data_IF_444219580190
#
_entry.id   IF_444219580190
#
_cell.length_a   1.000
_cell.length_b   1.000
_cell.length_c   1.000
_cell.angle_alpha   90.00
_cell.angle_beta   90.00
_cell.angle_gamma   90.00
#
_symmetry.space_group_name_H-M   'P 1'
#
loop_
_entity.id
_entity.type
_entity.pdbx_description
1 polymer ?
#
# COMPACT_ATOMS: atom_id res chain seq x y z
N UNK A 1 21.83 -24.04 -5.99
CA UNK A 1 21.87 -24.93 -4.74
C UNK A 1 21.34 -23.92 -3.71
N UNK A 2 20.53 -24.20 -3.20
CA UNK A 2 19.78 -24.53 -1.73
C UNK A 2 18.47 -23.23 -1.53
N UNK A 3 17.34 -24.35 -1.43
CA UNK A 3 15.88 -24.08 -0.68
C UNK A 3 15.44 -23.14 -0.74
N UNK A 4 14.55 -23.47 -2.08
CA UNK A 4 13.41 -22.68 -2.37
C UNK A 4 12.12 -23.45 -1.10
N UNK A 5 11.78 -22.43 -0.35
CA UNK A 5 10.90 -23.32 0.60
C UNK A 5 9.27 -22.57 0.15
N UNK A 6 8.71 -24.08 -0.17
CA UNK A 6 7.19 -24.75 -0.95
C UNK A 6 6.03 -24.35 0.30
N UNK A 7 5.47 -23.05 -0.24
CA UNK A 7 4.29 -23.05 -0.08
C UNK A 7 3.51 -23.69 -1.39
N UNK A 8 3.10 -25.38 -0.95
CA UNK A 8 2.05 -26.35 -1.44
C UNK A 8 0.74 -26.27 -1.45
N UNK A 9 -0.29 -25.45 -2.13
CA UNK A 9 -0.99 -25.66 -2.78
C UNK A 9 -1.49 -27.02 -3.27
N UNK A 10 -1.53 -27.91 -2.44
CA UNK A 10 -2.04 -29.52 -2.98
C UNK A 10 -3.19 -29.34 -3.51
N UNK A 11 -3.13 -29.47 -4.59
CA UNK A 11 -4.66 -30.00 -4.97
C UNK A 11 -4.47 -31.83 -5.20
N UNK A 12 -4.95 -32.94 -4.96
CA UNK A 12 -5.09 -33.88 -4.41
C UNK A 12 -5.82 -34.42 -5.89
N UNK A 13 -5.19 -35.09 -6.74
CA UNK A 13 -5.42 -35.64 -8.11
C UNK A 13 -5.47 -37.30 -7.54
N UNK A 14 -6.52 -37.55 -7.11
CA UNK A 14 -6.66 -38.88 -6.48
C UNK A 14 -6.92 -40.02 -7.79
N UNK A 15 -5.83 -41.19 -7.74
CA UNK A 15 -5.79 -42.08 -9.20
C UNK A 15 -6.43 -43.06 -8.55
N UNK A 16 -7.36 -43.14 -9.16
CA UNK A 16 -8.90 -44.53 -9.38
C UNK A 16 -8.32 -45.68 -10.14
N UNK A 17 -7.57 -46.66 -8.93
CA UNK A 17 -7.50 -48.51 -9.25
C UNK A 17 -9.14 -49.29 -9.41
N UNK A 18 -9.28 -49.71 -10.54
CA UNK A 18 -10.42 -50.40 -11.10
C UNK A 18 -10.54 -51.85 -10.41
N UNK A 19 -11.31 -51.58 -9.61
CA UNK A 19 -11.99 -53.32 -9.06
C UNK A 19 -13.62 -52.77 -8.95
N UNK A 20 -13.93 -53.50 -9.73
CA UNK A 20 -15.43 -53.56 -10.13
C UNK A 20 -16.35 -54.16 -9.05
N UNK A 21 -16.38 -53.62 -8.22
CA UNK A 21 -17.97 -54.25 -7.41
C UNK A 21 -19.03 -53.50 -7.67
N UNK A 22 -20.60 -54.79 -7.28
CA UNK A 22 -21.58 -53.71 -7.77
C UNK A 22 -21.43 -52.59 -6.30
N UNK A 23 -21.37 -51.70 -6.55
CA UNK A 23 -21.85 -50.56 -5.63
C UNK A 23 -23.05 -49.67 -6.08
N UNK A 24 -24.03 -49.38 -5.16
CA UNK A 24 -25.04 -48.43 -5.14
C UNK A 24 -24.32 -47.53 -5.90
N UNK A 25 -25.74 -46.38 -5.81
CA UNK A 25 -25.20 -45.62 -6.65
C UNK A 25 -24.77 -44.54 -5.15
N UNK A 26 -23.12 -44.15 -5.69
CA UNK A 26 -22.79 -43.08 -4.52
C UNK A 26 -23.45 -41.80 -5.30
N UNK A 27 -23.95 -41.29 -4.22
CA UNK A 27 -24.15 -40.04 -4.37
C UNK A 27 -22.88 -39.42 -3.98
N UNK A 28 -22.40 -38.94 -5.42
CA UNK A 28 -21.80 -38.24 -5.58
C UNK A 28 -21.59 -36.74 -5.23
N UNK A 29 -22.82 -36.03 -4.87
CA UNK A 29 -23.05 -34.73 -4.39
C UNK A 29 -24.74 -34.77 -3.79
N UNK A 30 -24.23 -33.70 -2.47
CA UNK A 30 -25.43 -33.68 -1.81
C UNK A 30 -25.77 -32.19 -1.15
N UNK A 31 -26.54 -31.88 -1.33
CA UNK A 31 -27.32 -30.30 -0.52
C UNK A 31 -27.48 -30.30 0.95
N UNK A 32 -26.33 -29.32 1.05
CA UNK A 32 -26.33 -29.35 2.85
C UNK A 32 -27.22 -28.22 3.34
N UNK A 33 -27.23 -27.66 2.80
CA UNK A 33 -28.04 -25.88 3.06
C UNK A 33 -28.27 -25.39 1.78
N UNK A 34 -29.50 -24.30 1.84
CA UNK A 34 -29.77 -23.41 0.77
C UNK A 34 -30.00 -22.15 1.30
N UNK A 35 -29.32 -21.34 1.00
CA UNK A 35 -29.57 -19.99 1.29
C UNK A 35 -29.63 -18.86 -0.01
N UNK A 36 -30.74 -18.13 0.34
CA UNK A 36 -31.09 -17.17 -0.72
C UNK A 36 -31.08 -17.79 -2.03
N UNK A 37 -31.45 -18.75 -2.09
CA UNK A 37 -31.20 -19.87 -3.33
C UNK A 37 -30.10 -20.05 -4.01
N UNK A 38 -28.82 -19.78 -2.77
CA UNK A 38 -27.20 -20.45 -3.22
C UNK A 38 -27.11 -21.55 -2.18
N UNK A 39 -27.25 -22.80 -3.42
CA UNK A 39 -26.40 -24.28 -2.57
C UNK A 39 -25.32 -24.02 -1.84
N UNK A 40 -25.45 -24.76 -0.75
CA UNK A 40 -24.10 -25.53 -0.25
C UNK A 40 -24.08 -26.79 -0.59
N UNK A 41 -23.20 -27.41 -0.80
CA UNK A 41 -22.85 -28.75 -0.93
C UNK A 41 -22.01 -29.24 -0.13
N UNK A 42 -22.38 -30.80 0.19
CA UNK A 42 -21.45 -31.27 1.12
C UNK A 42 -19.91 -31.29 0.53
N UNK A 43 -19.49 -31.27 -0.54
CA UNK A 43 -17.91 -30.85 -1.32
C UNK A 43 -17.56 -29.61 -0.63
N UNK A 44 -18.53 -28.87 -0.31
CA UNK A 44 -17.88 -27.05 0.00
C UNK A 44 -17.66 -27.61 1.00
N UNK A 45 -18.25 -28.40 2.38
CA UNK A 45 -18.43 -28.33 3.39
C UNK A 45 -16.84 -28.80 4.18
N UNK A 46 -16.98 -29.77 2.91
CA UNK A 46 -15.55 -30.30 3.51
C UNK A 46 -14.63 -30.21 3.01
N UNK A 47 -14.59 -29.41 1.79
CA UNK A 47 -13.29 -28.27 1.45
C UNK A 47 -12.91 -27.46 2.71
N UNK A 48 -14.00 -26.84 2.62
CA UNK A 48 -13.75 -25.89 4.13
C UNK A 48 -13.27 -26.49 5.51
N UNK A 49 -14.40 -27.60 5.94
CA UNK A 49 -13.48 -28.26 7.08
C UNK A 49 -11.92 -28.63 7.39
N UNK A 50 -11.46 -28.97 5.99
CA UNK A 50 -9.93 -29.62 5.70
C UNK A 50 -8.93 -27.68 6.00
N UNK A 51 -9.84 -26.82 5.87
CA UNK A 51 -8.67 -25.92 6.04
C UNK A 51 -8.98 -25.27 7.56
N UNK A 52 -9.99 -25.84 8.35
CA UNK A 52 -9.98 -25.02 9.72
C UNK A 52 -9.21 -26.19 10.46
N UNK A 53 -8.72 -27.94 10.19
CA UNK A 53 -8.17 -28.83 10.54
C UNK A 53 -6.89 -28.17 11.37
N UNK A 54 -6.33 -26.89 10.71
CA UNK A 54 -5.30 -25.97 11.72
C UNK A 54 -5.57 -25.13 12.57
N UNK A 55 -6.51 -25.55 12.73
CA UNK A 55 -6.86 -24.14 13.64
C UNK A 55 -6.90 -25.02 15.47
N UNK A 56 -6.33 -23.94 15.99
CA UNK A 56 -6.06 -24.58 17.46
C UNK A 56 -6.83 -24.80 18.26
N UNK A 57 -7.66 -26.28 18.79
CA UNK A 57 -8.67 -26.75 19.82
C UNK A 57 -9.81 -27.14 18.57
N UNK A 58 -9.57 -26.56 17.68
CA UNK A 58 -10.61 -27.27 16.56
C UNK A 58 -11.05 -28.93 16.52
N UNK A 59 -9.73 -29.52 16.14
CA UNK A 59 -9.93 -31.34 16.01
C UNK A 59 -10.55 -31.96 17.38
N UNK A 60 -10.03 -31.09 18.30
CA UNK A 60 -11.05 -31.74 19.65
C UNK A 60 -11.99 -31.50 20.03
N UNK A 61 -13.15 -30.79 19.20
CA UNK A 61 -14.42 -31.04 19.35
C UNK A 61 -14.72 -32.41 18.56
N UNK A 62 -16.13 -32.90 19.01
CA UNK A 62 -16.40 -33.62 18.38
C UNK A 62 -17.27 -33.51 16.92
N UNK A 63 -17.21 -34.43 16.08
CA UNK A 63 -17.01 -34.00 14.17
C UNK A 63 -18.63 -33.38 13.88
N UNK A 64 -19.59 -33.66 14.60
CA UNK A 64 -20.81 -32.90 14.49
C UNK A 64 -20.80 -31.46 14.66
N UNK A 65 -20.36 -30.95 15.45
CA UNK A 65 -19.75 -29.87 16.09
C UNK A 65 -18.94 -29.28 15.24
N UNK A 66 -17.50 -29.74 14.66
CA UNK A 66 -17.04 -29.10 13.92
C UNK A 66 -17.20 -29.20 12.47
N UNK A 67 -18.19 -30.29 11.95
CA UNK A 67 -19.20 -29.80 11.04
C UNK A 67 -20.40 -28.66 10.65
N UNK A 68 -21.20 -28.57 12.09
CA UNK A 68 -22.02 -27.50 12.68
C UNK A 68 -21.55 -25.93 12.07
N UNK A 69 -20.20 -25.85 12.89
CA UNK A 69 -19.38 -24.65 12.87
C UNK A 69 -18.86 -23.99 11.04
N UNK A 70 -18.57 -25.26 10.88
CA UNK A 70 -17.78 -24.99 9.58
C UNK A 70 -19.45 -24.62 8.50
N UNK A 71 -20.38 -24.99 8.57
CA UNK A 71 -21.67 -25.01 8.03
C UNK A 71 -22.64 -23.46 8.46
N UNK A 72 -21.99 -23.15 9.57
CA UNK A 72 -22.87 -21.46 9.89
C UNK A 72 -21.83 -20.96 9.41
N UNK A 73 -20.51 -21.00 9.07
CA UNK A 73 -19.19 -19.96 8.64
C UNK A 73 -20.07 -20.20 6.81
N UNK A 74 -20.37 -21.33 6.81
CA UNK A 74 -20.34 -20.89 4.92
C UNK A 74 -21.67 -20.36 5.01
N UNK A 75 -22.59 -20.40 5.60
CA UNK A 75 -24.31 -19.59 5.67
C UNK A 75 -24.04 -18.10 5.87
N UNK A 76 -22.85 -17.96 7.07
CA UNK A 76 -22.47 -16.26 7.03
C UNK A 76 -22.16 -15.69 5.74
N UNK A 77 -21.22 -16.52 5.12
CA UNK A 77 -20.65 -16.08 3.93
C UNK A 77 -21.33 -15.67 2.76
N UNK A 78 -22.69 -16.89 2.45
CA UNK A 78 -23.69 -16.87 1.66
C UNK A 78 -24.85 -15.41 1.87
N UNK A 79 -24.74 -15.25 3.54
CA UNK A 79 -25.87 -14.06 3.86
C UNK A 79 -25.28 -12.94 3.17
N UNK A 80 -24.22 -12.70 3.41
CA UNK A 80 -23.10 -11.85 3.06
C UNK A 80 -23.07 -11.39 1.61
N UNK A 81 -23.10 -12.33 0.85
CA UNK A 81 -22.96 -12.40 -0.66
C UNK A 81 -24.30 -12.04 -1.14
N UNK A 82 -25.37 -12.59 -0.64
CA UNK A 82 -27.28 -12.32 -0.36
C UNK A 82 -27.01 -10.58 -0.37
N UNK A 83 -26.72 -10.61 0.50
CA UNK A 83 -26.54 -8.78 0.87
C UNK A 83 -26.04 -7.72 -0.02
N UNK A 84 -24.56 -8.45 -0.71
CA UNK A 84 -24.17 -7.88 -1.64
C UNK A 84 -25.15 -7.59 -2.62
N UNK A 85 -25.75 -8.69 -3.46
CA UNK A 85 -26.72 -8.41 -4.49
C UNK A 85 -27.85 -7.74 -3.77
N UNK A 86 -28.38 -7.69 -2.89
CA UNK A 86 -29.96 -6.65 -2.74
C UNK A 86 -28.70 -4.99 -2.40
N UNK A 87 -27.81 -5.09 -2.02
CA UNK A 87 -27.42 -3.33 -1.80
C UNK A 87 -26.73 -3.45 -3.49
N UNK A 88 -26.68 -3.61 -4.16
CA UNK A 88 -26.42 -3.63 -5.34
C UNK A 88 -24.72 -2.91 -5.52
N UNK A 89 -24.07 -4.02 -4.46
CA UNK A 89 -22.72 -3.31 -4.76
C UNK A 89 -22.03 -3.88 -5.90
N UNK A 90 -21.40 -2.85 -6.65
CA UNK A 90 -20.25 -3.30 -7.35
C UNK A 90 -19.06 -2.92 -7.66
N UNK A 91 -18.16 -3.79 -8.40
CA UNK A 91 -16.68 -3.42 -8.15
C UNK A 91 -16.47 -2.83 -10.06
N UNK A 92 -15.98 -2.25 -10.26
CA UNK A 92 -15.75 -1.38 -11.44
C UNK A 92 -14.80 -2.39 -12.24
N UNK A 93 -14.57 -3.16 -13.25
CA UNK A 93 -13.92 -3.90 -14.06
C UNK A 93 -11.99 -3.17 -14.44
N UNK A 94 -12.41 -2.24 -14.33
CA UNK A 94 -11.13 -1.05 -14.54
C UNK A 94 -10.25 -1.11 -13.03
N UNK A 95 -10.82 -1.21 -12.24
CA UNK A 95 -10.34 -0.88 -10.32
C UNK A 95 -9.74 -2.83 -10.36
N UNK A 96 -10.55 -3.72 -10.88
CA UNK A 96 -10.30 -5.46 -10.65
C UNK A 96 -9.27 -5.55 -11.49
N UNK A 97 -8.91 -4.94 -12.62
CA UNK A 97 -8.11 -5.44 -13.75
C UNK A 97 -6.69 -4.54 -12.78
N UNK A 98 -6.96 -3.37 -12.89
CA UNK A 98 -5.59 -2.33 -12.18
C UNK A 98 -4.87 -3.16 -11.00
N UNK A 99 -6.10 -3.44 -10.03
CA UNK A 99 -5.27 -4.45 -8.90
C UNK A 99 -4.78 -5.63 -9.16
N UNK A 100 -5.25 -6.30 -9.83
CA UNK A 100 -4.55 -7.49 -10.08
C UNK A 100 -3.23 -7.60 -11.25
N UNK A 101 -3.50 -6.21 -11.60
CA UNK A 101 -1.50 -6.03 -12.69
C UNK A 101 -0.79 -5.58 -11.41
N UNK A 102 -1.33 -4.77 -10.54
CA UNK A 102 -0.42 -4.16 -9.23
C UNK A 102 -0.27 -5.84 -8.52
N UNK A 103 -0.57 -6.68 -8.10
CA UNK A 103 -0.67 -7.87 -7.35
C UNK A 103 0.71 -8.35 -8.47
N UNK A 104 0.23 -8.82 -10.02
CA UNK A 104 0.92 -10.02 -10.45
C UNK A 104 2.25 -8.83 -10.78
N UNK A 105 2.28 -7.71 -10.44
CA UNK A 105 4.11 -7.02 -10.99
C UNK A 105 4.72 -7.26 -9.51
N UNK A 106 3.96 -6.99 -8.44
CA UNK A 106 3.89 -7.35 -6.95
C UNK A 106 4.98 -8.67 -6.46
N UNK A 107 4.41 -9.45 -7.37
CA UNK A 107 4.61 -11.07 -7.25
C UNK A 107 5.68 -11.18 -7.72
N UNK A 108 6.02 -10.81 -9.06
CA UNK A 108 7.04 -10.92 -9.74
C UNK A 108 8.43 -10.12 -9.31
N UNK A 109 8.06 -9.13 -8.63
CA UNK A 109 9.10 -8.31 -8.39
C UNK A 109 9.68 -9.04 -7.04
N UNK A 110 8.92 -9.18 -5.97
CA UNK A 110 9.36 -10.29 -4.69
C UNK A 110 10.15 -11.41 -5.22
N UNK A 111 10.23 -12.36 -6.49
CA UNK A 111 10.88 -13.25 -6.80
C UNK A 111 11.91 -13.10 -7.81
N UNK A 112 12.13 -11.59 -7.69
CA UNK A 112 13.28 -11.08 -8.46
C UNK A 112 13.32 -11.27 -10.06
N UNK A 113 11.88 -11.73 -10.69
CA UNK A 113 11.41 -12.22 -11.54
C UNK A 113 11.02 -11.62 -12.26
N UNK A 114 10.70 -11.21 -14.10
CA UNK A 114 10.19 -10.25 -14.69
C UNK A 114 8.49 -11.16 -14.91
N UNK A 115 7.58 -10.37 -15.28
CA UNK A 115 6.33 -10.86 -15.34
C UNK A 115 6.35 -12.20 -16.41
N UNK A 116 7.13 -12.64 -17.13
CA UNK A 116 7.31 -13.46 -18.24
C UNK A 116 7.77 -14.92 -17.72
N UNK A 117 8.55 -14.78 -16.62
CA UNK A 117 9.47 -15.58 -15.70
C UNK A 117 8.66 -15.98 -14.74
N UNK A 118 7.59 -15.12 -14.61
CA UNK A 118 6.15 -15.73 -13.77
C UNK A 118 5.29 -16.17 -14.08
N UNK A 119 4.56 -15.55 -15.93
CA UNK A 119 4.16 -16.37 -16.56
C UNK A 119 3.88 -18.00 -16.57
N UNK A 120 5.39 -18.06 -16.94
CA UNK A 120 6.15 -19.50 -16.99
C UNK A 120 6.19 -20.32 -15.98
N UNK A 121 6.38 -19.96 -14.31
CA UNK A 121 6.72 -20.55 -13.52
C UNK A 121 5.02 -21.16 -12.76
N UNK A 122 3.92 -20.02 -12.95
CA UNK A 122 2.62 -20.48 -13.20
C UNK A 122 2.32 -21.40 -14.02
N UNK A 123 2.42 -21.38 -15.25
CA UNK A 123 2.16 -22.71 -16.59
C UNK A 123 2.52 -23.97 -15.65
N UNK A 124 3.83 -23.90 -15.25
CA UNK A 124 4.92 -25.21 -14.84
C UNK A 124 4.55 -25.41 -13.52
N UNK A 125 3.68 -24.56 -12.38
CA UNK A 125 2.99 -25.12 -10.98
C UNK A 125 2.09 -25.64 -11.64
N UNK A 126 1.41 -24.68 -11.95
CA UNK A 126 -0.31 -24.89 -11.53
C UNK A 126 -1.36 -25.20 -13.07
N UNK A 127 -0.54 -25.68 -13.85
CA UNK A 127 -0.84 -25.87 -15.16
C UNK A 127 -1.72 -24.80 -16.09
N UNK A 128 -1.86 -23.96 -15.66
CA UNK A 128 -2.96 -22.88 -15.93
C UNK A 128 -2.09 -21.54 -16.85
N UNK A 129 -2.33 -20.79 -17.89
CA UNK A 129 -1.85 -19.91 -18.17
C UNK A 129 -2.72 -18.66 -17.68
N UNK A 130 -1.08 -17.53 -17.85
CA UNK A 130 -1.56 -16.42 -17.18
C UNK A 130 -2.93 -15.54 -17.39
N UNK A 131 -3.39 -15.94 -18.54
CA UNK A 131 -4.96 -15.03 -18.47
C UNK A 131 -5.49 -16.06 -18.07
N UNK A 132 -5.98 -17.34 -17.27
CA UNK A 132 -6.92 -18.17 -16.93
C UNK A 132 -6.69 -17.49 -15.13
N UNK A 133 -5.06 -17.69 -14.65
CA UNK A 133 -4.38 -17.52 -13.49
C UNK A 133 -5.07 -15.77 -13.38
N UNK A 134 -5.08 -14.90 -13.97
CA UNK A 134 -5.79 -13.93 -14.04
C UNK A 134 -7.36 -13.50 -13.39
N UNK A 135 -8.29 -14.40 -14.43
CA UNK A 135 -9.31 -14.43 -14.74
C UNK A 135 -9.91 -15.01 -12.62
N UNK A 136 -9.05 -15.97 -12.22
CA UNK A 136 -9.02 -16.13 -11.25
C UNK A 136 -8.53 -15.31 -9.90
N UNK A 137 -7.42 -14.69 -9.90
CA UNK A 137 -7.58 -13.10 -9.54
C UNK A 137 -8.43 -12.65 -9.45
N UNK A 138 -8.90 -12.11 -10.54
CA UNK A 138 -10.39 -11.05 -11.09
C UNK A 138 -11.45 -11.25 -9.79
N UNK A 139 -12.04 -13.13 -9.97
CA UNK A 139 -13.23 -13.46 -9.11
C UNK A 139 -12.63 -13.25 -7.36
N UNK A 140 -11.64 -13.63 -7.09
CA UNK A 140 -11.01 -13.28 -5.87
C UNK A 140 -11.58 -11.83 -5.50
N UNK A 141 -10.49 -11.18 -6.31
CA UNK A 141 -10.45 -10.00 -5.92
C UNK A 141 -12.06 -8.96 -5.90
N UNK A 142 -12.84 -9.34 -6.52
CA UNK A 142 -14.13 -9.05 -6.77
C UNK A 142 -14.84 -9.53 -5.64
N UNK A 143 -14.88 -10.39 -4.63
CA UNK A 143 -15.53 -10.56 -3.69
C UNK A 143 -14.55 -10.19 -2.98
N UNK A 144 -13.52 -10.12 -2.50
CA UNK A 144 -12.65 -9.41 -1.66
C UNK A 144 -12.98 -7.37 -1.65
N UNK A 145 -13.21 -7.08 -2.42
CA UNK A 145 -13.67 -5.85 -2.58
C UNK A 145 -14.60 -5.22 -2.14
N UNK A 146 -15.79 -6.58 -2.65
CA UNK A 146 -17.20 -6.08 -2.59
C UNK A 146 -17.67 -6.64 -1.42
N UNK A 147 -17.10 -7.27 -0.23
CA UNK A 147 -16.99 -7.57 1.09
C UNK A 147 -16.46 -6.03 1.49
N UNK A 148 -15.31 -5.78 1.24
CA UNK A 148 -14.96 -4.33 2.03
C UNK A 148 -15.80 -2.95 1.78
N UNK A 149 -16.29 -3.00 0.58
CA UNK A 149 -17.40 -2.12 0.48
C UNK A 149 -18.53 -2.36 1.21
N UNK A 150 -19.07 -3.84 1.37
CA UNK A 150 -20.33 -3.77 2.20
C UNK A 150 -20.14 -3.66 4.09
N UNK A 151 -18.48 -4.06 4.34
CA UNK A 151 -17.98 -3.33 5.43
C UNK A 151 -18.00 -1.84 5.85
N UNK A 152 -17.51 -1.13 5.03
CA UNK A 152 -17.47 0.42 4.39
C UNK A 152 -19.39 0.84 5.03
N UNK A 153 -19.45 0.56 4.03
CA UNK A 153 -21.35 1.07 3.87
C UNK A 153 -21.50 0.75 5.43
N UNK A 154 -21.70 -0.51 5.88
CA UNK A 154 -23.46 -0.60 6.83
C UNK A 154 -21.66 -0.44 8.76
N UNK A 155 -20.47 -0.93 8.43
CA UNK A 155 -19.87 -0.82 9.98
C UNK A 155 -19.43 0.26 9.95
N UNK A 156 -19.21 0.88 8.89
CA UNK A 156 -18.07 2.45 9.11
C UNK A 156 -16.67 2.27 9.32
N UNK A 157 -15.97 3.11 9.63
CA UNK A 157 -14.64 3.64 9.68
C UNK A 157 -15.18 4.05 11.57
N UNK A 158 -14.33 2.66 12.65
CA UNK A 158 -14.43 2.56 13.90
C UNK A 158 -13.46 3.23 14.69
N UNK A 159 -13.68 3.99 15.35
CA UNK A 159 -12.16 4.98 16.24
C UNK A 159 -12.92 4.80 17.36
N UNK A 160 -12.33 3.29 18.31
CA UNK A 160 -12.08 3.35 19.57
C UNK A 160 -12.13 4.60 20.38
N UNK A 161 -12.69 4.55 21.50
CA UNK A 161 -12.65 5.59 22.39
C UNK A 161 -11.17 4.96 23.34
N UNK A 162 -9.80 5.86 24.18
CA UNK A 162 -9.55 5.39 25.36
C UNK A 162 -9.55 4.19 26.16
N UNK A 163 -10.89 4.41 26.46
CA UNK A 163 -11.63 3.35 27.75
C UNK A 163 -11.56 1.82 26.84
N UNK A 164 -12.48 1.98 25.57
CA UNK A 164 -12.45 1.03 24.63
C UNK A 164 -11.09 0.16 24.90
N UNK A 165 -9.81 0.94 24.23
CA UNK A 165 -8.85 0.34 23.91
C UNK A 165 -7.98 -0.19 24.94
N UNK A 166 -8.43 0.30 26.14
CA UNK A 166 -8.00 -0.22 27.47
C UNK A 166 -8.65 -1.43 27.99
N UNK A 167 -9.57 -1.39 28.22
CA UNK A 167 -10.78 -2.47 28.43
C UNK A 167 -10.74 -3.71 27.39
N UNK A 168 -10.33 -3.60 26.18
CA UNK A 168 -9.72 -4.29 24.95
C UNK A 168 -8.10 -4.99 25.33
N UNK A 169 -7.49 -3.70 25.89
CA UNK A 169 -6.20 -4.64 25.95
C UNK A 169 -6.18 -5.50 27.58
N UNK A 170 -7.02 -4.81 28.53
CA UNK A 170 -7.26 -5.50 29.76
C UNK A 170 -7.73 -7.57 29.33
N UNK A 171 -8.58 -7.23 28.51
CA UNK A 171 -9.31 -8.07 27.98
C UNK A 171 -8.52 -9.48 27.31
N UNK A 172 -7.59 -9.07 26.61
CA UNK A 172 -6.99 -9.63 25.23
C UNK A 172 -5.52 -9.78 25.43
N UNK A 173 -4.52 -9.12 26.10
CA UNK A 173 -3.58 -8.71 26.28
C UNK A 173 -2.64 -10.11 26.14
N UNK A 174 -3.30 -11.09 26.80
CA UNK A 174 -2.09 -12.96 27.10
C UNK A 174 -2.86 -13.49 25.82
N UNK A 175 -3.65 -13.18 24.55
CA UNK A 175 -3.90 -13.62 23.58
C UNK A 175 -3.44 -12.77 22.14
N UNK A 176 -3.02 -11.88 22.37
CA UNK A 176 -2.19 -10.90 21.41
C UNK A 176 -0.83 -11.36 21.13
N UNK A 177 -0.32 -11.70 19.92
CA UNK A 177 0.69 -12.52 19.69
C UNK A 177 1.68 -11.58 19.93
N UNK A 178 3.02 -12.33 20.71
CA UNK A 178 4.34 -11.67 21.06
C UNK A 178 4.99 -11.04 19.40
N UNK A 179 5.54 -10.03 19.53
CA UNK A 179 6.78 -9.55 18.84
C UNK A 179 7.64 -10.46 18.94
N UNK A 180 8.91 -10.95 17.91
CA UNK A 180 10.00 -11.30 17.88
C UNK A 180 11.00 -10.69 17.54
N UNK A 181 12.07 -10.77 17.60
CA UNK A 181 13.38 -9.71 17.31
C UNK A 181 12.88 -8.20 16.70
N UNK A 182 13.14 -7.30 17.58
CA UNK A 182 12.16 -6.09 17.37
C UNK A 182 13.40 -5.16 17.96
N UNK A 183 13.42 -4.40 17.05
CA UNK A 183 13.98 -2.86 16.61
C UNK A 183 13.33 -1.58 17.01
N UNK A 184 13.66 -1.03 17.90
CA UNK A 184 13.42 0.23 18.10
C UNK A 184 14.55 1.06 17.57
N UNK A 185 13.42 2.27 16.51
CA UNK A 185 14.66 3.17 16.59
C UNK A 185 14.49 4.25 16.01
N UNK A 186 14.77 5.34 15.73
CA UNK A 186 14.84 6.30 14.83
C UNK A 186 15.03 7.33 14.23
N UNK A 187 14.79 8.49 13.19
CA UNK A 187 15.43 8.92 12.21
C UNK A 187 15.32 10.42 12.12
N UNK A 188 16.41 10.80 11.48
CA UNK A 188 16.67 12.68 11.63
C UNK A 188 16.65 12.74 9.52
N UNK A 189 15.44 12.94 9.11
CA UNK A 189 15.47 13.27 7.59
C UNK A 189 15.64 14.46 7.00
N UNK A 190 16.57 15.07 6.15
CA UNK A 190 16.59 15.82 5.60
C UNK A 190 16.68 16.04 4.39
N UNK A 191 15.69 16.38 2.93
CA UNK A 191 15.88 16.43 1.74
C UNK A 191 17.04 17.40 1.43
N UNK A 192 17.33 16.90 0.11
CA UNK A 192 18.30 17.65 -0.51
C UNK A 192 17.78 18.71 -1.32
N UNK A 193 17.59 19.73 -0.85
CA UNK A 193 16.66 20.87 -2.05
C UNK A 193 17.69 21.91 -2.67
N UNK A 194 17.20 22.42 -3.53
CA UNK A 194 17.97 23.31 -4.36
C UNK A 194 18.14 24.53 -3.92
N UNK A 195 19.37 25.10 -3.77
CA UNK A 195 20.04 26.42 -2.86
C UNK A 195 18.72 27.51 -3.87
N UNK A 196 18.74 28.47 -3.32
CA UNK A 196 18.27 29.89 -3.55
C UNK A 196 18.90 30.41 -5.06
N UNK A 197 20.50 30.38 -4.76
CA UNK A 197 21.31 30.57 -5.64
C UNK A 197 21.58 29.50 -6.78
N UNK A 198 21.03 28.13 -6.77
CA UNK A 198 20.84 27.31 -7.90
C UNK A 198 19.57 27.62 -8.51
N UNK A 199 18.71 28.00 -7.65
CA UNK A 199 17.58 28.12 -8.28
C UNK A 199 17.36 29.68 -8.92
N UNK A 200 17.78 30.40 -8.87
CA UNK A 200 18.25 32.01 -9.41
C UNK A 200 19.13 32.11 -10.65
N UNK A 201 19.83 30.87 -10.63
CA UNK A 201 20.51 30.80 -11.52
C UNK A 201 20.12 30.24 -12.73
N UNK A 202 19.12 29.00 -12.47
CA UNK A 202 18.31 28.67 -13.76
C UNK A 202 16.95 29.51 -13.68
N UNK A 203 16.87 30.28 -12.98
CA UNK A 203 15.47 31.47 -13.22
C UNK A 203 16.13 32.33 -14.46
N UNK A 204 17.64 32.35 -14.23
CA UNK A 204 17.91 33.49 -15.11
C UNK A 204 18.74 33.27 -15.98
N UNK A 205 18.55 31.70 -16.37
CA UNK A 205 19.01 30.83 -18.04
C UNK A 205 17.03 31.27 -18.34
N UNK A 206 16.63 30.90 -17.46
CA UNK A 206 14.94 31.27 -18.54
C UNK A 206 14.33 32.73 -19.27
N UNK A 207 15.13 33.63 -18.52
CA UNK A 207 14.84 35.09 -18.13
C UNK A 207 15.72 35.34 -19.54
N UNK A 208 16.98 34.66 -19.80
CA UNK A 208 18.02 35.04 -21.28
C UNK A 208 16.98 34.31 -22.40
N UNK A 209 16.36 33.14 -22.22
CA UNK A 209 15.17 32.10 -23.26
C UNK A 209 14.61 32.91 -23.72
N UNK A 210 13.70 33.79 -22.73
CA UNK A 210 12.44 34.82 -22.92
C UNK A 210 13.38 35.92 -23.76
N UNK A 211 13.83 36.28 -23.51
CA UNK A 211 14.82 37.78 -23.87
C UNK A 211 15.34 37.09 -25.60
N UNK A 212 15.24 36.02 -25.54
CA UNK A 212 15.57 35.52 -27.23
C UNK A 212 14.18 35.50 -28.03
N UNK A 213 13.35 34.84 -27.11
CA UNK A 213 12.18 35.11 -28.05
C UNK A 213 11.39 36.50 -28.03
N UNK A 214 12.04 37.43 -27.02
CA UNK A 214 11.27 38.69 -27.92
C UNK A 214 12.02 39.51 -29.05
N UNK A 215 13.29 38.80 -29.22
CA UNK A 215 14.28 38.91 -30.19
C UNK A 215 13.55 38.28 -31.73
N UNK A 216 12.92 37.34 -31.66
CA UNK A 216 12.67 36.60 -33.06
C UNK A 216 12.50 35.33 -32.87
N UNK A 217 13.45 34.76 -31.71
CA UNK A 217 13.98 33.12 -31.72
C UNK A 217 12.74 32.53 -31.92
N UNK A 218 12.50 31.42 -32.76
CA UNK A 218 11.11 30.89 -32.98
C UNK A 218 11.20 30.32 -31.61
N UNK A 219 9.62 29.98 -30.82
CA UNK A 219 9.90 29.05 -29.50
C UNK A 219 10.18 27.67 -29.49
N UNK A 220 10.16 27.25 -30.69
CA UNK A 220 10.27 25.57 -31.18
C UNK A 220 11.92 25.10 -31.31
N UNK A 221 12.46 26.41 -31.74
CA UNK A 221 14.38 26.17 -32.05
C UNK A 221 14.81 26.11 -30.53
N UNK A 222 14.05 26.89 -29.10
CA UNK A 222 14.74 27.47 -27.91
C UNK A 222 14.23 26.12 -27.23
N UNK A 223 12.94 25.73 -27.30
CA UNK A 223 11.97 24.56 -26.92
C UNK A 223 13.31 23.22 -26.84
N UNK A 224 13.71 22.74 -28.31
CA UNK A 224 14.14 22.00 -29.10
C UNK A 224 15.52 21.97 -28.50
N UNK A 225 16.43 22.96 -27.98
CA UNK A 225 17.53 22.91 -27.52
C UNK A 225 17.56 22.63 -25.58
N UNK A 226 16.94 23.53 -25.31
CA UNK A 226 16.92 23.52 -23.64
C UNK A 226 15.91 23.56 -23.26
N UNK A 227 14.60 22.72 -23.43
CA UNK A 227 14.06 21.87 -22.96
C UNK A 227 14.27 20.25 -22.07
N UNK A 228 14.25 20.56 -20.65
CA UNK A 228 14.43 18.95 -19.92
C UNK A 228 13.55 18.15 -19.65
N UNK A 229 12.55 18.40 -20.16
CA UNK A 229 11.19 17.59 -19.96
C UNK A 229 11.12 16.13 -20.76
N UNK A 230 10.78 15.52 -20.45
CA UNK A 230 10.72 14.14 -21.56
C UNK A 230 9.52 14.29 -22.35
N UNK A 231 8.79 15.44 -22.17
CA UNK A 231 7.42 15.95 -23.31
C UNK A 231 7.96 16.80 -24.03
N UNK A 232 8.96 17.17 -24.35
CA UNK A 232 10.29 18.33 -25.49
C UNK A 232 9.37 18.30 -26.54
N UNK A 233 8.53 18.23 -26.94
CA UNK A 233 8.14 18.83 -28.29
C UNK A 233 6.69 18.93 -28.67
N UNK A 234 5.20 18.28 -27.71
CA UNK A 234 4.32 18.18 -27.88
C UNK A 234 3.57 19.06 -27.12
N UNK A 235 2.58 20.24 -28.06
CA UNK A 235 1.76 20.60 -26.72
C UNK A 235 0.38 20.05 -26.15
N UNK A 236 1.18 19.45 -24.84
CA UNK A 236 0.23 19.02 -24.24
C UNK A 236 -1.19 19.95 -24.10
N UNK A 237 -2.10 18.46 -24.11
CA UNK A 237 -3.42 19.14 -23.08
C UNK A 237 -3.89 19.18 -21.89
N UNK A 238 -4.08 19.47 -21.43
CA UNK A 238 -4.35 20.20 -19.94
C UNK A 238 -5.54 20.26 -19.88
N UNK A 239 -6.36 19.37 -18.80
CA UNK A 239 -7.63 19.83 -18.52
C UNK A 239 -7.73 20.76 -17.51
N UNK A 240 -8.79 21.55 -17.41
CA UNK A 240 -8.68 22.57 -16.45
C UNK A 240 -9.13 22.03 -14.87
N UNK A 241 -7.78 22.20 -13.94
CA UNK A 241 -8.10 22.00 -12.91
C UNK A 241 -6.45 20.46 -12.22
N UNK A 242 -6.35 20.11 -13.55
CA UNK A 242 -5.64 18.90 -13.74
C UNK A 242 -3.98 18.74 -13.25
N UNK A 243 -3.62 20.30 -14.02
CA UNK A 243 -2.15 20.78 -14.03
C UNK A 243 -1.62 20.93 -12.41
N UNK A 244 -0.57 21.61 -12.51
CA UNK A 244 0.10 22.47 -11.34
C UNK A 244 -0.65 23.91 -10.89
N UNK A 245 -1.21 24.35 -9.95
CA UNK A 245 -1.78 25.46 -10.08
C UNK A 245 -1.46 26.67 -10.54
N UNK A 246 0.02 27.27 -10.27
CA UNK A 246 1.05 28.11 -10.62
C UNK A 246 1.37 27.93 -12.23
N UNK A 247 1.04 26.62 -12.80
CA UNK A 247 1.24 26.78 -14.14
C UNK A 247 0.07 26.92 -15.18
N UNK A 248 -0.77 26.39 -14.27
CA UNK A 248 -2.11 26.48 -15.38
C UNK A 248 -2.54 27.94 -15.13
N UNK A 249 -2.38 28.71 -14.21
CA UNK A 249 -2.82 29.73 -14.15
C UNK A 249 -2.09 31.04 -15.08
N UNK A 250 -0.71 31.05 -14.72
CA UNK A 250 -0.29 31.56 -15.85
C UNK A 250 -0.58 31.37 -17.38
N UNK A 251 -0.64 29.99 -17.78
CA UNK A 251 -1.24 29.27 -19.36
C UNK A 251 -2.72 30.44 -19.38
N UNK A 252 -3.36 30.03 -18.20
CA UNK A 252 -4.78 30.59 -19.25
C UNK A 252 -5.29 32.38 -18.93
N UNK A 253 -3.66 33.06 -18.39
CA UNK A 253 -3.58 34.53 -18.93
C UNK A 253 -3.23 34.95 -20.25
N UNK A 254 -2.92 33.92 -20.88
CA UNK A 254 -1.90 34.20 -21.96
C UNK A 254 -3.44 34.16 -23.27
N UNK A 255 -2.21 35.11 -24.45
CA UNK A 255 -3.67 35.00 -25.79
C UNK A 255 -2.98 33.65 -26.53
N UNK A 256 -4.30 33.24 -27.37
CA UNK A 256 -3.75 32.31 -28.29
C UNK A 256 -2.46 32.61 -28.78
N UNK A 257 -0.83 31.80 -28.98
CA UNK A 257 0.33 32.17 -29.35
C UNK A 257 1.42 33.34 -28.99
N UNK A 258 0.94 33.39 -27.29
CA UNK A 258 1.64 34.03 -26.83
C UNK A 258 1.99 33.01 -25.72
N UNK A 259 3.74 33.30 -25.35
CA UNK A 259 4.18 32.56 -24.05
C UNK A 259 4.55 34.33 -23.08
N UNK A 260 4.57 33.24 -21.39
CA UNK A 260 4.63 33.99 -20.46
C UNK A 260 6.25 35.06 -20.19
N UNK A 261 5.64 36.16 -20.00
CA UNK A 261 6.74 37.08 -19.57
C UNK A 261 7.54 37.33 -18.72
N UNK A 262 7.53 35.98 -17.94
CA UNK A 262 8.47 36.17 -16.85
C UNK A 262 8.42 34.09 -16.69
N UNK A 263 9.54 33.54 -16.58
CA UNK A 263 9.60 32.18 -16.47
C UNK A 263 8.51 31.74 -14.46
N UNK A 264 7.60 30.67 -15.02
CA UNK A 264 6.98 30.20 -13.95
C UNK A 264 7.46 28.89 -13.03
N UNK A 265 7.67 29.62 -11.46
CA UNK A 265 8.21 28.06 -10.89
C UNK A 265 7.32 27.27 -10.54
N UNK A 266 7.96 25.80 -10.76
CA UNK A 266 6.68 24.56 -10.61
C UNK A 266 7.49 23.54 -9.89
N UNK A 267 7.00 22.56 -8.82
CA UNK A 267 7.90 21.55 -8.25
C UNK A 267 8.92 21.55 -8.56
N UNK A 268 9.86 21.37 -9.68
CA UNK A 268 10.49 20.86 -10.42
C UNK A 268 11.38 21.75 -10.61
N UNK A 269 10.96 22.86 -11.37
CA UNK A 269 11.70 23.66 -12.19
C UNK A 269 11.20 24.94 -12.93
N UNK A 270 11.63 25.75 -13.51
CA UNK A 270 11.20 26.42 -14.28
C UNK A 270 10.70 26.49 -15.37
N UNK A 271 8.99 27.30 -15.70
CA UNK A 271 8.53 26.62 -17.36
C UNK A 271 9.10 28.52 -18.04
N UNK A 272 8.58 28.43 -19.43
CA UNK A 272 8.15 29.26 -20.08
C UNK A 272 7.47 28.99 -20.83
N UNK A 273 5.99 29.31 -20.91
CA UNK A 273 4.87 28.56 -20.91
C UNK A 273 4.32 29.59 -22.39
N UNK A 274 3.95 28.74 -23.78
CA UNK A 274 3.25 28.60 -24.32
C UNK A 274 1.83 28.76 -24.99
N UNK A 275 1.04 29.12 -25.21
CA UNK A 275 -0.43 28.96 -25.24
C UNK A 275 -0.47 28.61 -26.65
N UNK A 276 -1.19 27.18 -26.51
CA UNK A 276 -1.30 27.11 -28.25
C UNK A 276 -2.81 27.07 -28.68
N UNK A 277 -3.77 26.72 -28.01
CA UNK A 277 -5.31 26.78 -27.71
C UNK A 277 -5.82 26.62 -26.87
N UNK A 278 -7.22 26.90 -26.32
CA UNK A 278 -8.17 26.94 -25.70
C UNK A 278 -9.25 26.28 -26.22
N UNK A 279 -9.84 25.28 -25.10
CA UNK A 279 -11.52 24.87 -25.40
C UNK A 279 -11.74 24.64 -23.98
N UNK A 280 -13.13 24.44 -24.38
CA UNK A 280 -14.13 24.52 -23.22
C UNK A 280 -13.93 23.71 -21.84
N UNK A 281 -13.24 22.73 -21.72
CA UNK A 281 -12.78 21.98 -20.94
C UNK A 281 -11.22 21.53 -20.47
N UNK A 282 -10.17 22.70 -21.14
CA UNK A 282 -9.04 22.68 -21.03
C UNK A 282 -7.95 23.70 -21.73
N UNK A 283 -6.50 23.53 -21.93
CA UNK A 283 -6.00 24.14 -22.53
C UNK A 283 -4.89 24.10 -23.44
N UNK A 284 -4.43 24.17 -24.76
CA UNK A 284 -2.86 23.06 -25.23
C UNK A 284 -2.04 24.49 -25.05
N UNK A 285 -1.02 23.39 -24.12
CA UNK A 285 0.25 24.70 -24.42
C UNK A 285 1.58 23.58 -24.69
N UNK A 286 2.84 24.33 -25.15
CA UNK A 286 3.98 24.17 -25.43
C UNK A 286 4.46 24.85 -24.03
N UNK A 287 5.83 24.07 -23.19
CA UNK A 287 6.67 25.00 -22.35
C UNK A 287 8.04 24.84 -22.93
N UNK A 288 8.63 25.35 -22.25
CA UNK A 288 10.08 25.43 -22.31
C UNK A 288 10.50 24.83 -20.78
N UNK A 289 10.97 23.60 -19.99
CA UNK A 289 11.30 23.62 -18.78
C UNK A 289 12.17 23.64 -18.59
N UNK A 290 13.10 23.62 -17.42
CA UNK A 290 14.42 24.24 -16.81
C UNK A 290 14.33 23.27 -15.47
N UNK A 291 14.99 21.82 -15.37
CA UNK A 291 14.68 21.32 -14.53
C UNK A 291 15.72 22.38 -13.23
N UNK A 292 15.09 21.94 -12.11
CA UNK A 292 16.26 22.95 -10.76
C UNK A 292 16.63 21.70 -9.83
N UNK A 293 17.75 21.13 -10.35
CA UNK A 293 18.64 20.26 -9.35
C UNK A 293 19.59 20.51 -8.78
N UNK A 294 19.48 20.19 -7.14
CA UNK A 294 19.98 20.02 -6.50
C UNK A 294 21.91 19.63 -7.01
N UNK A 295 22.52 20.55 -6.59
CA UNK A 295 24.19 20.36 -6.64
C UNK A 295 24.65 19.60 -5.48
N UNK A 296 26.11 18.97 -5.77
CA UNK A 296 26.82 18.48 -4.78
C UNK A 296 26.86 19.37 -3.44
N UNK A 297 27.11 20.73 -4.01
CA UNK A 297 27.28 21.97 -2.66
C UNK A 297 26.13 22.07 -1.84
N UNK A 298 24.39 21.51 -2.46
CA UNK A 298 23.47 21.42 -1.80
C UNK A 298 24.04 19.80 -0.77
N UNK A 299 24.39 18.86 -1.57
CA UNK A 299 24.46 17.87 -0.78
C UNK A 299 25.67 18.15 0.39
N UNK A 300 26.35 18.59 0.18
CA UNK A 300 27.55 18.81 1.08
C UNK A 300 27.10 19.47 2.66
N UNK A 301 26.20 20.60 2.19
CA UNK A 301 25.58 21.48 3.11
C UNK A 301 24.30 21.03 3.84
N UNK A 302 23.71 19.95 3.09
CA UNK A 302 22.87 18.97 3.86
C UNK A 302 23.66 18.10 5.29
N UNK A 303 24.52 17.53 4.60
CA UNK A 303 25.58 16.62 5.20
C UNK A 303 26.18 17.48 6.57
N UNK A 304 26.65 18.56 5.90
CA UNK A 304 27.47 18.86 7.24
C UNK A 304 26.41 19.58 8.67
N UNK A 305 25.21 19.50 7.98
CA UNK A 305 24.23 19.98 8.98
C UNK A 305 23.43 18.59 9.69
N UNK A 306 23.53 17.50 9.13
CA UNK A 306 23.39 16.18 9.89
C UNK A 306 24.53 15.89 11.02
N UNK A 307 25.49 16.35 10.62
CA UNK A 307 27.07 15.69 10.97
C UNK A 307 27.31 16.96 12.40
N UNK A 308 26.74 17.86 12.45
CA UNK A 308 26.62 19.08 13.24
C UNK A 308 25.59 18.43 14.26
N UNK A 309 24.54 18.08 14.44
CA UNK A 309 23.29 17.72 14.68
C UNK A 309 23.74 15.80 15.68
N UNK A 310 24.22 15.63 14.47
CA UNK A 310 24.88 14.02 15.42
C UNK A 310 25.87 14.74 16.79
N UNK A 311 26.55 15.15 16.28
CA UNK A 311 27.98 16.21 17.41
C UNK A 311 27.04 16.46 18.10
N UNK A 312 26.33 17.36 18.06
CA UNK A 312 25.58 18.17 19.42
C UNK A 312 24.64 17.28 20.03
N UNK A 313 24.09 15.91 19.75
CA UNK A 313 23.36 15.30 20.22
C UNK A 313 24.14 14.25 20.71
N UNK A 314 25.74 13.92 20.59
CA UNK A 314 26.47 12.68 21.04
C UNK A 314 27.24 13.70 22.14
N UNK A 315 27.19 14.81 22.38
CA UNK A 315 27.91 15.90 23.36
C UNK A 315 26.90 16.31 24.52
N UNK A 316 25.57 15.66 23.99
CA UNK A 316 24.53 15.88 25.03
C UNK A 316 23.69 17.30 25.17
N UNK A 317 23.80 18.43 24.36
CA UNK A 317 23.50 19.72 23.92
C UNK A 317 22.10 19.38 23.41
N UNK A 318 21.65 18.63 22.71
CA UNK A 318 20.50 18.45 22.06
C UNK A 318 20.08 16.95 21.87
N UNK A 319 18.73 16.50 22.51
CA UNK A 319 18.38 15.09 22.39
C UNK A 319 17.96 14.90 20.98
N UNK A 320 17.88 13.73 20.56
CA UNK A 320 17.86 13.31 19.24
C UNK A 320 16.11 13.69 19.05
N UNK A 321 15.62 13.48 19.64
CA UNK A 321 13.80 13.73 19.82
C UNK A 321 13.87 15.17 19.69
N UNK A 322 13.97 16.02 20.36
CA UNK A 322 14.12 17.30 19.58
C UNK A 322 14.46 17.82 18.53
N UNK A 323 16.07 17.15 18.14
CA UNK A 323 16.85 17.67 16.56
C UNK A 323 15.68 17.22 15.59
N UNK A 324 14.83 16.20 16.08
CA UNK A 324 13.43 15.75 15.00
C UNK A 324 12.78 16.49 14.44
N UNK A 325 12.19 16.58 15.77
CA UNK A 325 10.92 17.70 15.88
C UNK A 325 11.32 19.00 15.04
N UNK A 326 12.55 19.50 15.05
CA UNK A 326 12.89 20.99 14.80
C UNK A 326 13.61 20.78 13.22
N UNK A 327 13.86 19.42 13.26
CA UNK A 327 14.83 19.86 12.01
C UNK A 327 14.31 18.41 10.90
N UNK A 328 14.19 17.41 11.38
CA UNK A 328 13.71 16.40 10.17
C UNK A 328 12.09 17.12 9.21
N UNK A 329 12.27 16.33 8.41
CA UNK A 329 10.96 16.87 6.80
C UNK A 329 10.24 15.01 7.09
N UNK A 330 10.47 14.43 7.53
CA UNK A 330 9.98 13.01 7.51
C UNK A 330 8.51 13.48 8.11
N UNK A 331 7.15 13.37 7.67
CA UNK A 331 6.02 14.05 7.90
C UNK A 331 5.54 13.03 8.82
N UNK A 332 5.78 11.38 8.82
CA UNK A 332 5.42 10.45 9.30
C UNK A 332 6.17 10.19 11.20
N UNK A 333 6.90 10.70 11.21
CA UNK A 333 7.89 10.44 12.36
C UNK A 333 8.09 11.85 13.25
N UNK A 334 8.60 12.93 12.47
CA UNK A 334 8.60 14.23 13.15
C UNK A 334 8.37 14.85 14.38
N UNK A 335 7.29 14.35 14.42
CA UNK A 335 5.86 15.16 15.33
C UNK A 335 5.79 13.73 16.42
N UNK A 336 6.47 12.63 16.51
CA UNK A 336 6.98 11.93 17.33
C UNK A 336 9.21 11.65 18.23
N UNK A 337 9.11 12.54 17.47
CA UNK A 337 10.43 12.78 17.70
C UNK A 337 11.73 11.61 17.12
N UNK A 338 10.92 11.50 15.60
CA UNK A 338 11.59 10.85 14.46
C UNK A 338 11.66 9.34 14.97
N UNK A 339 10.64 8.81 15.90
CA UNK A 339 10.44 7.38 16.41
C UNK A 339 9.61 6.64 15.51
N UNK A 340 10.29 5.60 14.81
CA UNK A 340 9.44 4.26 14.08
C UNK A 340 8.52 3.37 14.69
N UNK A 341 8.80 3.59 15.93
CA UNK A 341 8.11 2.69 17.17
C UNK A 341 9.07 1.27 17.20
N UNK A 342 8.56 0.58 17.85
CA UNK A 342 8.91 -0.97 17.79
C UNK A 342 8.51 -1.75 16.48
N UNK A 343 9.34 -2.25 15.65
CA UNK A 343 9.72 -3.09 14.32
C UNK A 343 10.28 -4.25 14.46
N UNK A 344 9.56 -5.31 13.97
CA UNK A 344 10.05 -6.70 13.74
C UNK A 344 11.20 -6.36 12.74
N UNK A 345 12.39 -6.73 13.16
CA UNK A 345 13.36 -7.08 11.85
C UNK A 345 13.06 -7.11 10.86
N UNK A 346 12.26 -8.32 10.16
CA UNK A 346 12.18 -8.76 9.28
C UNK A 346 11.16 -8.00 8.15
N UNK A 347 10.48 -6.67 8.90
CA UNK A 347 9.62 -5.95 8.41
C UNK A 347 9.89 -4.60 8.41
N UNK A 348 11.57 -4.48 8.63
CA UNK A 348 12.23 -3.14 8.61
C UNK A 348 12.60 -3.07 6.94
N UNK A 349 12.62 -2.16 6.27
CA UNK A 349 12.96 -1.63 4.92
C UNK A 349 14.46 -1.97 4.40
N UNK A 350 14.46 -2.60 3.72
CA UNK A 350 16.04 -3.30 4.03
C UNK A 350 17.32 -1.77 3.98
N UNK A 351 16.88 -1.14 3.38
CA UNK A 351 18.08 0.46 3.78
C UNK A 351 17.87 0.71 4.81
N UNK A 352 17.03 1.39 5.62
CA UNK A 352 17.42 0.74 6.85
C UNK A 352 17.86 0.16 7.69
N UNK A 353 17.28 -1.28 7.36
CA UNK A 353 17.69 -2.74 8.33
C UNK A 353 19.36 -2.77 7.59
N UNK A 354 19.61 -2.21 6.77
CA UNK A 354 21.40 -2.54 6.42
C UNK A 354 21.83 -1.56 7.92
N UNK A 355 21.35 -0.36 7.56
CA UNK A 355 22.48 0.84 8.59
C UNK A 355 21.85 0.10 10.01
N UNK A 356 21.08 0.03 10.48
CA UNK A 356 20.69 0.26 12.13
C UNK A 356 21.27 -1.52 12.50
N UNK A 357 21.57 -2.37 11.42
CA UNK A 357 22.48 -3.73 11.91
C UNK A 357 23.50 -3.72 12.46
N UNK A 358 24.14 -2.38 12.04
CA UNK A 358 25.78 -2.13 11.98
C UNK A 358 25.67 -1.49 13.47
N UNK A 359 24.88 -0.53 14.26
CA UNK A 359 24.58 0.00 15.51
C UNK A 359 24.39 -0.71 16.47
N UNK A 360 24.89 -0.02 17.53
CA UNK A 360 24.80 -0.57 19.17
C UNK A 360 23.31 0.24 19.39
N UNK A 361 22.93 -0.23 20.67
CA UNK A 361 22.06 0.60 21.29
C UNK A 361 22.55 1.79 21.50
N UNK A 362 22.10 3.05 21.41
CA UNK A 362 21.96 4.43 21.88
C UNK A 362 22.99 4.76 20.51
N UNK A 363 23.56 4.28 19.29
CA UNK A 363 24.77 4.45 18.55
C UNK A 363 23.70 5.08 17.27
N UNK A 364 24.38 6.32 16.82
CA UNK A 364 23.59 7.13 15.80
C UNK A 364 24.50 6.76 14.76
N UNK A 365 23.90 6.92 13.56
CA UNK A 365 24.26 6.37 12.14
C UNK A 365 25.21 7.40 11.53
N UNK A 366 26.44 7.35 10.53
CA UNK A 366 26.63 8.01 9.36
C UNK A 366 25.32 8.80 8.89
N UNK A 367 25.31 9.59 8.08
CA UNK A 367 24.43 10.09 7.26
C UNK A 367 23.98 9.59 6.03
N UNK A 368 23.29 8.58 5.59
CA UNK A 368 23.21 8.02 4.37
C UNK A 368 21.76 8.74 3.74
N UNK A 369 22.14 8.58 2.33
CA UNK A 369 21.02 8.49 1.56
C UNK A 369 20.19 7.54 1.23
N UNK A 370 18.53 7.76 1.35
CA UNK A 370 17.80 7.14 1.29
C UNK A 370 16.55 7.84 0.81
N UNK A 371 15.80 7.67 -0.35
CA UNK A 371 14.47 8.46 -0.89
C UNK A 371 14.85 9.88 -1.20
N UNK A 372 15.97 10.04 -2.19
CA UNK A 372 16.56 11.18 -1.75
C UNK A 372 16.81 12.26 -0.99
N UNK A 373 16.81 11.91 0.36
CA UNK A 373 16.73 12.56 1.56
C UNK A 373 18.09 11.90 2.45
N UNK A 374 19.08 12.52 2.91
CA UNK A 374 19.64 12.56 3.76
C UNK A 374 19.32 12.38 4.84
N UNK A 375 19.83 10.73 5.55
CA UNK A 375 19.32 10.72 7.16
C UNK A 375 20.55 10.38 8.19
N UNK A 376 20.38 10.74 9.48
CA UNK A 376 20.50 10.02 10.24
C UNK A 376 19.86 8.96 11.13
N UNK A 377 20.42 7.55 11.77
CA UNK A 377 19.47 6.81 12.48
C UNK A 377 19.89 6.65 13.75
N UNK A 378 19.23 6.40 14.55
CA UNK A 378 19.43 5.84 15.89
C UNK A 378 18.80 4.30 16.35
N UNK A 379 19.58 3.57 17.01
CA UNK A 379 19.18 2.36 17.36
C UNK A 379 18.83 2.77 19.21
N UNK A 380 17.20 3.18 19.12
CA UNK A 380 17.05 3.36 20.49
C UNK A 380 17.23 2.16 21.46
N UNK A 381 16.75 0.88 21.07
CA UNK A 381 16.18 -0.28 21.45
C UNK A 381 16.33 -1.51 20.70
N UNK A 382 16.77 -2.97 21.24
CA UNK A 382 16.38 -3.87 20.79
C UNK A 382 15.94 -4.86 21.76
N UNK A 383 15.16 -5.97 21.45
CA UNK A 383 14.07 -6.88 21.94
C UNK A 383 14.08 -8.31 21.08
N UNK A 384 14.58 -9.15 21.72
CA UNK A 384 14.49 -10.30 21.32
C UNK A 384 12.88 -11.26 21.29
N UNK A 385 12.26 -10.79 22.00
CA UNK A 385 10.77 -11.46 22.42
C UNK A 385 10.31 -9.59 23.46
N UNK A 386 8.91 -9.49 22.66
CA UNK A 386 8.39 -8.23 23.63
C UNK A 386 6.83 -8.11 23.31
N UNK A 387 6.11 -8.30 24.11
CA UNK A 387 4.73 -7.78 24.56
C UNK A 387 4.74 -6.76 24.12
N UNK A 388 2.54 -6.11 23.47
CA UNK A 388 2.36 -4.67 23.37
C UNK A 388 2.48 -4.36 24.78
N UNK A 389 2.41 -2.79 24.89
CA UNK A 389 2.02 -2.00 25.89
C UNK A 389 1.65 -0.87 25.79
N UNK A 390 0.31 -0.85 26.58
CA UNK A 390 -0.72 0.62 26.42
C UNK A 390 0.40 1.93 25.63
N UNK A 391 1.24 1.97 26.34
CA UNK A 391 2.37 3.12 26.75
C UNK A 391 3.27 3.37 25.63
N UNK A 392 3.43 2.92 25.26
CA UNK A 392 4.36 2.40 23.53
C UNK A 392 3.76 2.01 22.49
N UNK A 393 2.66 1.64 22.41
CA UNK A 393 2.45 0.33 21.50
C UNK A 393 0.48 1.20 20.99
N UNK A 394 0.19 2.16 21.56
CA UNK A 394 -1.28 2.46 21.88
C UNK A 394 -1.89 2.60 20.49
N UNK A 395 -1.17 3.09 19.50
CA UNK A 395 -1.57 3.40 17.92
C UNK A 395 -2.11 1.65 17.24
N UNK A 396 -1.25 0.80 17.59
CA UNK A 396 -1.38 -0.79 17.36
C UNK A 396 -2.65 -1.01 18.32
N UNK A 397 -2.62 -1.12 19.62
CA UNK A 397 -3.82 -1.23 19.89
C UNK A 397 -4.63 -0.88 19.71
N UNK A 398 -5.01 0.41 19.26
CA UNK A 398 -5.84 1.16 19.03
C UNK A 398 -6.35 0.77 17.82
N UNK A 399 -5.95 0.56 16.67
CA UNK A 399 -5.77 -0.39 15.64
C UNK A 399 -7.07 -1.99 15.80
N UNK A 400 -6.30 -2.39 16.87
CA UNK A 400 -6.50 -3.83 16.77
C UNK A 400 -7.86 -4.08 17.11
N UNK A 401 -8.23 -3.07 18.22
CA UNK A 401 -9.55 -2.34 18.82
C UNK A 401 -10.03 -2.18 17.99
N UNK A 402 -10.31 -1.60 16.94
CA UNK A 402 -11.23 -1.10 16.04
C UNK A 402 -11.43 -2.29 14.89
N UNK A 403 -10.48 -3.21 14.54
CA UNK A 403 -11.00 -3.96 14.18
C UNK A 403 -11.64 -5.21 14.55
N UNK A 404 -11.61 -5.24 16.19
CA UNK A 404 -12.45 -6.24 16.81
C UNK A 404 -13.46 -5.60 17.21
N UNK A 405 -14.05 -4.24 17.17
CA UNK A 405 -14.99 -3.72 17.17
C UNK A 405 -16.08 -3.98 15.69
N UNK A 406 -15.08 -3.30 14.67
CA UNK A 406 -15.55 -3.53 13.34
C UNK A 406 -16.22 -5.65 13.28
N UNK A 407 -15.37 -6.17 13.78
CA UNK A 407 -16.21 -7.44 13.81
C UNK A 407 -17.59 -7.77 14.71
N UNK A 408 -17.21 -7.35 15.63
CA UNK A 408 -18.58 -7.47 16.59
C UNK A 408 -19.84 -6.68 16.17
N UNK A 409 -19.33 -5.60 15.20
CA UNK A 409 -20.35 -5.18 14.45
C UNK A 409 -21.00 -5.80 12.81
N UNK A 410 -19.79 -6.26 12.63
CA UNK A 410 -20.48 -7.23 11.25
C UNK A 410 -20.94 -8.15 11.70
N UNK A 411 -20.83 -9.06 12.84
CA UNK A 411 -21.10 -10.33 13.21
C UNK A 411 -22.96 -9.75 13.72
N UNK A 412 -22.70 -9.11 14.42
CA UNK A 412 -24.47 -8.29 15.02
C UNK A 412 -25.24 -8.20 13.26
N UNK A 413 -24.32 -7.40 12.59
CA UNK A 413 -25.25 -7.60 11.23
C UNK A 413 -25.71 -8.28 10.51
N UNK A 414 -24.72 -9.72 10.34
CA UNK A 414 -24.87 -10.87 10.01
C UNK A 414 -25.98 -11.42 10.68
N UNK A 415 -26.07 -11.50 12.35
CA UNK A 415 -27.06 -12.25 12.39
C UNK A 415 -28.24 -11.60 12.59
N UNK A 416 -28.29 -10.12 12.36
CA UNK A 416 -29.93 -9.80 11.72
C UNK A 416 -30.43 -10.11 10.27
N UNK A 417 -29.10 -9.92 9.40
CA UNK A 417 -29.79 -10.26 7.83
C UNK A 417 -29.67 -11.81 7.68
N UNK A 418 -29.23 -12.84 8.75
CA UNK A 418 -29.55 -13.55 8.73
C UNK A 418 -31.07 -14.45 8.56
N UNK A 419 -31.94 -13.50 9.44
CA UNK A 419 -33.36 -13.28 9.58
C UNK A 419 -34.47 -12.95 8.39
N UNK A 420 -33.61 -12.24 7.62
CA UNK A 420 -34.01 -11.50 6.85
C UNK A 420 -33.92 -12.46 5.44
N UNK A 421 -33.07 -13.30 5.03
CA UNK A 421 -32.75 -14.62 4.07
C UNK A 421 -33.75 -15.50 4.35
N UNK A 422 -33.61 -16.60 3.32
CA UNK A 422 -33.95 -17.95 3.62
C UNK A 422 -33.26 -18.73 3.72
N UNK A 423 -33.93 -19.26 4.40
CA UNK A 423 -32.26 -20.40 5.25
C UNK A 423 -32.99 -22.04 5.06
N UNK A 424 -32.26 -22.92 4.56
CA UNK A 424 -32.50 -24.30 4.69
C UNK A 424 -31.55 -25.09 5.03
N UNK A 425 -31.35 -26.07 6.10
CA UNK A 425 -30.48 -27.14 6.38
C UNK A 425 -30.86 -28.67 6.06
N UNK A 426 -30.81 -29.06 5.58
CA UNK A 426 -31.15 -30.74 4.78
C UNK A 426 -30.85 -31.43 5.65
N UNK A 427 -29.48 -31.30 6.46
CA UNK A 427 -28.72 -32.03 7.22
C UNK A 427 -27.25 -32.48 7.23
N UNK A 428 -26.89 -32.61 7.87
CA UNK A 428 -25.08 -32.44 8.59
C UNK A 428 -24.72 -34.11 8.41
#
# INVERSE_FOLDING_TARGET
MRFISLILLILVTSLFAAGASKQDPILLESIVAVVDGKVILRSDLMAQLYHYQSAPGFMQLPENEQMSRVLDKIIEEKVLLSRISRDSIKVEESELSQRVDIHIKNLAARQNASVAALEKAIKAQLGIGIAQYREKLMERFREEMQLSRIRQKHVGIITPTRKEVEEFYAAYKDSIPRQYDCLLFSSISIPVEPSKQVTDSVKNVAISLIDSLDRGVHFSVLAKNHNQSSLADTSSYLRRGSGEPDYERAALRLGIGEWTDNPVLTKEGWNIIRLMGKKEDGIRTANIFLKVEPTAADSMRVLNRLDSLKTEIEKGKLTFSKAAISFSKDRETFYKGGSFGWQERKAIDPAYAKIISSLRVGEISEPELIDGSYRILRLDNEAQVREYNLEEDYSIIEGMTANYMSNLKLQALISQWRNEVYIEIQGL
#
